data_IF_754236600746
#
_entry.id   IF_754236600746
#
_cell.length_a   1.000
_cell.length_b   1.000
_cell.length_c   1.000
_cell.angle_alpha   90.00
_cell.angle_beta   90.00
_cell.angle_gamma   90.00
#
_symmetry.space_group_name_H-M   'P 1'
#
loop_
_entity.id
_entity.type
_entity.pdbx_description
1 polymer ?
#
# COMPACT_ATOMS: atom_id res chain seq x y z
N UNK A 1 -7.80 -7.42 -14.43
CA UNK A 1 -7.32 -6.32 -13.67
C UNK A 1 -6.13 -7.27 -13.09
N UNK A 2 -4.92 -6.82 -13.47
CA UNK A 2 -3.93 -6.83 -12.50
C UNK A 2 -3.30 -6.42 -11.42
N UNK A 3 -2.69 -7.29 -10.60
CA UNK A 3 -2.68 -7.29 -8.96
C UNK A 3 -2.18 -6.10 -8.61
N UNK A 4 -1.54 -5.05 -9.42
CA UNK A 4 -1.04 -3.28 -9.35
C UNK A 4 -2.07 -2.78 -9.53
N UNK A 5 -3.57 -3.18 -10.37
CA UNK A 5 -4.89 -2.49 -10.31
C UNK A 5 -5.71 -2.53 -9.38
N UNK A 6 -5.73 -3.56 -9.21
CA UNK A 6 -6.13 -4.28 -7.24
C UNK A 6 -5.70 -3.78 -6.17
N UNK A 7 -4.83 -3.91 -6.31
CA UNK A 7 -3.93 -3.07 -5.41
C UNK A 7 -3.99 -1.33 -4.73
N UNK A 8 -3.97 -0.70 -6.35
CA UNK A 8 -4.51 0.84 -6.39
C UNK A 8 -5.86 0.74 -6.10
N UNK A 9 -6.82 -0.09 -6.65
CA UNK A 9 -7.89 0.16 -6.11
C UNK A 9 -8.45 -0.09 -4.60
N UNK A 10 -8.07 -1.05 -4.01
CA UNK A 10 -8.14 -1.19 -2.95
C UNK A 10 -7.75 0.07 -2.07
N UNK A 11 -6.68 0.29 -2.18
CA UNK A 11 -5.40 1.71 -1.54
C UNK A 11 -6.62 3.08 -1.47
N UNK A 12 -7.10 2.78 -2.36
CA UNK A 12 -8.23 4.14 -3.02
C UNK A 12 -9.27 4.28 -1.78
N UNK A 13 -9.92 3.38 -2.49
CA UNK A 13 -11.06 2.74 -1.38
C UNK A 13 -10.53 2.94 0.18
N UNK A 14 -9.36 2.59 0.55
CA UNK A 14 -9.12 2.86 2.01
C UNK A 14 -8.71 4.14 2.74
N UNK A 15 -8.30 5.01 1.92
CA UNK A 15 -8.15 6.44 1.55
C UNK A 15 -9.60 6.84 1.55
N UNK A 16 -10.52 6.85 1.08
CA UNK A 16 -12.15 7.12 1.23
C UNK A 16 -12.40 6.88 2.68
N UNK A 17 -11.86 6.25 3.69
CA UNK A 17 -12.39 6.28 5.07
C UNK A 17 -13.64 5.38 4.54
N UNK A 18 -13.34 3.78 4.55
CA UNK A 18 -14.81 3.17 4.29
C UNK A 18 -15.21 2.59 5.82
N UNK A 19 -15.95 1.98 5.83
CA UNK A 19 -16.56 1.42 7.24
C UNK A 19 -15.58 0.73 7.69
N UNK A 20 -16.04 0.26 9.03
CA UNK A 20 -14.48 -0.62 9.81
C UNK A 20 -14.58 -2.10 9.54
N UNK A 21 -16.23 -2.67 8.87
CA UNK A 21 -16.17 -3.81 8.14
C UNK A 21 -15.09 -4.07 7.19
N UNK A 22 -15.41 -2.75 6.22
CA UNK A 22 -14.71 -2.67 4.95
C UNK A 22 -13.72 -2.67 4.74
N UNK A 23 -12.99 -1.56 6.06
CA UNK A 23 -12.00 -1.36 6.53
C UNK A 23 -10.89 -2.88 6.47
N UNK A 24 -11.20 -3.25 7.21
CA UNK A 24 -10.93 -4.68 7.60
C UNK A 24 -10.74 -5.69 6.61
N UNK A 25 -11.96 -6.04 5.54
CA UNK A 25 -11.65 -6.68 4.62
C UNK A 25 -10.54 -6.02 3.50
N UNK A 26 -10.33 -5.11 3.41
CA UNK A 26 -9.37 -4.38 2.56
C UNK A 26 -7.68 -4.36 2.93
N UNK A 27 -7.78 -4.21 4.34
CA UNK A 27 -6.30 -4.65 4.97
C UNK A 27 -6.38 -6.14 5.20
N UNK A 28 -7.26 -6.93 4.66
CA UNK A 28 -6.56 -8.08 4.72
C UNK A 28 -6.39 -8.68 3.31
N UNK A 29 -7.31 -8.10 2.48
CA UNK A 29 -6.35 -8.54 0.64
C UNK A 29 -5.25 -7.51 0.46
N UNK A 30 -5.29 -6.16 0.87
CA UNK A 30 -3.89 -5.96 0.77
C UNK A 30 -2.43 -6.44 1.57
N UNK A 31 -2.63 -7.26 2.73
CA UNK A 31 -1.94 -8.00 3.21
C UNK A 31 -1.34 -9.40 1.91
N UNK A 32 -2.35 -9.54 1.75
CA UNK A 32 -2.08 -10.66 0.52
C UNK A 32 -1.71 -10.47 -1.02
N UNK A 33 -1.71 -9.35 -0.98
CA UNK A 33 -1.25 -8.29 -2.50
C UNK A 33 0.26 -7.25 -2.35
N UNK A 34 0.33 -7.33 -1.59
CA UNK A 34 1.36 -6.48 -0.91
C UNK A 34 2.69 -7.02 -0.81
N UNK A 35 4.06 -7.01 -1.89
CA UNK A 35 5.37 -7.83 -1.14
C UNK A 35 6.11 -7.14 -0.03
N UNK A 36 5.24 -5.85 0.17
CA UNK A 36 6.08 -5.30 1.52
C UNK A 36 5.40 -5.49 2.45
N UNK A 37 5.96 -5.77 3.40
CA UNK A 37 5.11 -5.62 4.82
C UNK A 37 5.04 -4.48 5.25
N UNK A 38 5.86 -3.71 5.31
CA UNK A 38 5.41 -2.07 5.67
C UNK A 38 4.97 -1.30 4.53
N UNK A 39 3.83 -1.90 3.96
CA UNK A 39 3.14 -0.77 3.20
C UNK A 39 2.05 -0.75 3.77
N UNK A 40 1.31 -0.70 5.26
CA UNK A 40 0.52 -0.22 5.79
C UNK A 40 1.40 1.58 6.44
N UNK A 41 2.46 1.31 6.83
CA UNK A 41 3.27 2.27 7.42
C UNK A 41 3.49 3.42 6.60
N UNK A 42 3.72 3.22 5.71
CA UNK A 42 4.01 4.47 4.21
C UNK A 42 2.08 5.20 3.95
N UNK A 43 1.36 4.43 5.37
CA UNK A 43 -0.28 5.00 4.68
C UNK A 43 -0.44 5.97 5.99
N UNK A 44 -0.31 5.21 7.04
CA UNK A 44 -0.66 5.64 8.49
C UNK A 44 0.50 6.44 9.66
N UNK A 45 1.66 6.38 9.23
CA UNK A 45 2.68 6.94 9.60
C UNK A 45 3.57 7.77 8.87
N UNK A 46 3.61 7.76 7.57
CA UNK A 46 4.53 8.62 6.59
C UNK A 46 3.62 9.98 6.17
N UNK A 47 4.50 10.74 5.58
CA UNK A 47 3.62 11.86 4.26
C UNK A 47 4.88 11.43 3.11
N UNK A 48 5.54 10.42 2.63
CA UNK A 48 6.67 10.36 1.83
C UNK A 48 5.43 9.91 0.40
N UNK A 49 4.30 10.01 0.39
CA UNK A 49 3.70 9.92 -0.95
C UNK A 49 2.68 11.00 -0.59
N UNK A 50 2.63 12.03 0.15
CA UNK A 50 1.62 13.04 -0.06
C UNK A 50 2.32 14.22 -0.55
N UNK A 51 1.32 14.66 -2.00
CA UNK A 51 2.04 15.42 -2.85
C UNK A 51 2.05 16.67 -2.10
N UNK A 52 2.36 17.97 -2.72
CA UNK A 52 2.37 19.18 -1.98
C UNK A 52 0.67 19.98 -2.12
N UNK A 53 -0.11 19.32 -2.71
CA UNK A 53 -1.55 19.50 -2.89
C UNK A 53 -2.04 18.78 -1.70
N UNK A 54 -1.79 18.09 -1.01
CA UNK A 54 -2.29 17.46 0.28
C UNK A 54 -2.97 16.05 -0.49
N UNK A 55 -2.58 15.55 -1.90
CA UNK A 55 -3.50 14.32 -2.29
C UNK A 55 -1.95 13.13 -2.03
N UNK A 56 -2.80 11.81 -1.87
CA UNK A 56 -2.24 10.88 -1.90
C UNK A 56 -1.58 9.98 -3.29
N UNK A 57 -0.14 10.41 -3.47
CA UNK A 57 0.11 9.21 -4.74
C UNK A 57 0.55 8.04 -4.66
N UNK A 58 -0.70 7.37 -5.37
CA UNK A 58 -0.98 6.66 -5.32
C UNK A 58 0.09 5.52 -6.15
N UNK A 59 0.18 6.23 -7.40
CA UNK A 59 1.51 5.72 -8.28
C UNK A 59 2.65 5.47 -7.93
N UNK A 60 3.25 6.50 -6.94
CA UNK A 60 4.28 6.49 -6.05
C UNK A 60 4.67 5.19 -4.86
N UNK A 61 3.84 5.32 -4.61
CA UNK A 61 3.61 4.40 -3.47
C UNK A 61 3.34 2.99 -3.97
N UNK A 62 2.52 2.62 -5.03
CA UNK A 62 2.38 1.17 -5.07
C UNK A 62 3.72 0.62 -6.10
N UNK A 63 4.11 1.89 -6.58
CA UNK A 63 5.90 1.25 -7.66
C UNK A 63 6.86 1.16 -6.34
N UNK A 64 6.65 1.58 -4.98
CA UNK A 64 7.68 1.54 -3.65
C UNK A 64 7.36 0.13 -3.43
N UNK A 65 5.86 0.05 -2.58
CA UNK A 65 5.46 -1.36 -2.39
C UNK A 65 6.42 -2.27 -3.35
N UNK A 66 5.49 -2.81 -4.85
CA UNK A 66 6.29 -3.80 -5.86
C UNK A 66 7.57 -3.73 -5.90
N UNK A 67 8.10 -2.75 -5.51
CA UNK A 67 9.52 -2.68 -5.70
C UNK A 67 10.42 -3.25 -4.98
N UNK A 68 9.53 -3.65 -3.69
CA UNK A 68 9.94 -4.24 -2.27
C UNK A 68 11.11 -5.43 -2.90
N UNK A 69 12.34 -5.63 -2.52
CA UNK A 69 12.91 -6.83 -2.23
C UNK A 69 13.40 -7.79 -1.22
N UNK A 70 12.71 -8.50 -0.58
CA UNK A 70 13.45 -8.81 0.73
C UNK A 70 14.84 -9.00 0.40
N UNK A 71 15.20 -8.24 1.16
CA UNK A 71 17.13 -8.18 1.09
C UNK A 71 16.95 -9.75 1.43
N UNK A 72 17.95 -10.55 0.86
CA UNK A 72 18.83 -11.84 1.33
C UNK A 72 19.51 -11.03 1.88
N UNK A 73 19.04 -11.60 3.58
CA UNK A 73 20.39 -12.07 4.55
C UNK A 73 21.85 -12.81 3.83
N UNK A 74 22.03 -12.76 3.07
CA UNK A 74 23.28 -13.32 2.91
C UNK A 74 23.72 -13.19 3.57
N UNK A 75 23.96 -14.62 5.19
CA UNK A 75 24.96 -14.91 5.96
C UNK A 75 25.51 -15.85 5.69
N UNK A 76 26.71 -15.96 4.95
CA UNK A 76 27.51 -17.15 5.24
C UNK A 76 27.78 -18.63 6.39
#
# INVERSE_FOLDING_TARGET
MNIQDEFKFLVSELLAVPDEVRETEILERLDYLSPDPEYTDYIYHSDEFVNEDGNFDLERYTIKVFSYKPTEFGGR
#
